data_IF_231910507789
#
_entry.id   IF_231910507789
#
_cell.length_a   1.000
_cell.length_b   1.000
_cell.length_c   1.000
_cell.angle_alpha   90.00
_cell.angle_beta   90.00
_cell.angle_gamma   90.00
#
_symmetry.space_group_name_H-M   'P 1'
#
loop_
_entity.id
_entity.type
_entity.pdbx_description
1 polymer ?
#
# COMPACT_ATOMS: atom_id res chain seq x y z
N UNK A 1 4.35 -9.31 12.04
CA UNK A 1 5.60 -8.39 11.13
C UNK A 1 5.31 -7.49 12.02
N UNK A 2 6.88 -7.22 12.77
CA UNK A 2 6.80 -6.08 13.31
C UNK A 2 7.21 -4.83 12.93
N UNK A 3 6.99 -3.74 13.10
CA UNK A 3 7.16 -2.39 12.36
C UNK A 3 6.43 -2.43 10.76
N UNK A 4 5.52 -3.28 10.15
CA UNK A 4 5.68 -3.18 9.13
C UNK A 4 4.03 -3.85 8.88
N UNK A 5 3.59 -3.34 7.52
CA UNK A 5 2.27 -3.77 7.32
C UNK A 5 2.24 -3.71 5.87
N UNK A 6 1.35 -4.52 5.22
CA UNK A 6 0.51 -5.09 3.72
C UNK A 6 -0.43 -4.22 3.07
N UNK A 7 0.03 -3.29 2.41
CA UNK A 7 -0.90 -2.71 1.86
C UNK A 7 -1.43 -2.94 0.57
N UNK A 8 -3.10 -2.51 0.36
CA UNK A 8 -3.02 -3.10 -1.31
C UNK A 8 -3.34 -1.84 -1.72
N UNK A 9 -2.70 -1.93 -3.02
CA UNK A 9 -3.03 -0.93 -4.33
C UNK A 9 -3.70 -0.88 -5.16
N UNK A 10 -5.24 -0.90 -4.98
CA UNK A 10 -6.05 -0.91 -6.68
C UNK A 10 -5.92 0.14 -7.70
N UNK A 11 -5.73 -0.42 -8.84
CA UNK A 11 -5.56 0.77 -10.18
C UNK A 11 -6.03 0.74 -10.96
N UNK A 12 -6.96 1.23 -11.84
CA UNK A 12 -8.09 1.08 -12.88
C UNK A 12 -7.15 0.70 -14.19
N UNK A 13 -7.30 -0.20 -14.80
CA UNK A 13 -5.96 0.14 -16.00
C UNK A 13 -6.82 -0.23 -17.37
N UNK A 14 -6.77 0.44 -18.56
CA UNK A 14 -7.53 0.21 -19.74
C UNK A 14 -6.47 -1.00 -20.40
N UNK A 15 -7.78 -2.33 -20.40
CA UNK A 15 -7.03 -3.30 -21.29
C UNK A 15 -6.56 -2.69 -22.81
N UNK A 16 -5.07 -3.06 -23.23
CA UNK A 16 -4.43 -2.57 -24.44
C UNK A 16 -5.79 -2.95 -25.52
N UNK A 17 -6.04 -4.24 -25.78
CA UNK A 17 -6.80 -4.48 -26.80
C UNK A 17 -8.12 -3.97 -26.86
N UNK A 18 -8.78 -4.73 -25.90
CA UNK A 18 -10.63 -4.23 -26.09
C UNK A 18 -10.52 -3.21 -25.37
N UNK A 19 -9.94 -2.47 -24.70
CA UNK A 19 -10.47 -0.67 -24.21
C UNK A 19 -11.34 -0.98 -22.76
N UNK A 20 -12.02 -2.17 -22.65
CA UNK A 20 -12.58 -2.22 -21.13
C UNK A 20 -11.48 -1.97 -19.63
N UNK A 21 -12.04 -1.36 -18.97
CA UNK A 21 -10.88 -0.54 -17.68
C UNK A 21 -11.39 -1.96 -16.48
N UNK A 22 -10.39 -2.32 -16.18
CA UNK A 22 -9.75 -3.51 -15.61
C UNK A 22 -9.15 -3.15 -14.22
N UNK A 23 -9.88 -3.08 -12.97
CA UNK A 23 -8.77 -2.94 -11.81
C UNK A 23 -8.14 -3.87 -11.46
N UNK A 24 -6.65 -3.08 -11.20
CA UNK A 24 -5.51 -4.23 -11.08
C UNK A 24 -5.04 -4.04 -9.46
N UNK A 25 -4.96 -5.21 -8.64
CA UNK A 25 -4.54 -4.42 -7.20
C UNK A 25 -2.97 -5.48 -7.04
N UNK A 26 -2.13 -4.02 -6.48
CA UNK A 26 -0.66 -5.01 -6.48
C UNK A 26 -0.60 -4.64 -4.57
N UNK A 27 -0.03 -5.82 -4.13
CA UNK A 27 0.68 -5.14 -2.48
C UNK A 27 1.70 -5.17 -2.48
N UNK A 28 2.22 -3.94 -1.75
CA UNK A 28 3.14 -3.68 -1.06
C UNK A 28 3.72 -3.41 0.37
N UNK A 29 4.54 -3.36 0.38
CA UNK A 29 5.35 -4.11 2.37
C UNK A 29 5.93 -2.48 2.23
N UNK A 30 4.95 -2.18 3.63
CA UNK A 30 5.32 -0.59 4.29
C UNK A 30 5.79 -0.91 5.52
N UNK A 31 6.85 0.48 5.68
CA UNK A 31 7.37 0.42 7.30
C UNK A 31 6.28 1.38 8.14
N UNK A 32 5.96 0.77 9.26
CA UNK A 32 5.59 1.81 10.19
C UNK A 32 6.54 1.12 11.29
N UNK A 33 6.81 2.18 12.18
CA UNK A 33 7.65 2.46 13.41
C UNK A 33 7.19 2.34 14.51
N UNK A 34 5.81 2.80 14.60
CA UNK A 34 4.68 2.68 15.87
C UNK A 34 3.71 1.64 16.00
N UNK A 35 3.72 1.12 14.85
CA UNK A 35 2.41 0.03 14.05
C UNK A 35 1.07 0.81 15.08
N UNK A 36 1.22 1.59 14.17
CA UNK A 36 -0.65 2.44 14.30
C UNK A 36 -1.27 2.10 13.26
N UNK A 37 -0.76 1.47 12.17
CA UNK A 37 -2.36 1.25 11.31
C UNK A 37 -2.42 0.35 11.06
N UNK A 38 -3.67 -0.11 11.48
CA UNK A 38 -4.77 -1.15 11.81
C UNK A 38 -5.23 -1.69 10.39
N UNK A 39 -5.59 -3.26 10.39
CA UNK A 39 -6.18 -3.33 8.98
C UNK A 39 -7.33 -2.90 8.25
N UNK A 40 -7.94 -2.47 7.29
CA UNK A 40 -9.32 -1.85 6.91
C UNK A 40 -8.75 -0.15 6.90
N UNK A 41 -7.78 0.77 7.53
CA UNK A 41 -7.27 2.03 7.24
C UNK A 41 -6.52 2.18 5.89
N UNK A 42 -7.39 3.71 6.14
CA UNK A 42 -7.37 4.10 4.31
C UNK A 42 -5.27 4.85 4.53
N UNK A 43 -4.33 4.53 4.26
CA UNK A 43 -2.78 5.18 3.98
C UNK A 43 -2.48 5.35 2.78
N UNK A 44 -1.86 6.21 2.96
CA UNK A 44 -0.65 7.05 2.26
C UNK A 44 0.84 6.29 2.53
N UNK A 45 1.39 6.05 1.59
CA UNK A 45 2.67 5.40 1.71
C UNK A 45 3.50 6.49 0.39
N UNK A 46 4.68 6.34 1.03
CA UNK A 46 5.98 7.00 -0.10
C UNK A 46 7.00 5.90 -0.21
N UNK A 47 7.81 6.46 -1.50
CA UNK A 47 9.24 4.92 -1.62
C UNK A 47 10.20 5.52 -0.43
N UNK A 48 11.00 4.64 -0.53
CA UNK A 48 12.23 5.21 0.57
C UNK A 48 12.82 3.77 0.00
N UNK A 49 14.40 4.14 0.78
CA UNK A 49 15.57 3.46 -0.08
C UNK A 49 15.11 2.02 0.80
N UNK A 50 15.47 1.25 0.08
CA UNK A 50 15.36 -0.34 0.51
C UNK A 50 15.56 -0.60 2.05
N UNK A 51 14.49 -1.17 2.93
CA UNK A 51 14.17 -1.05 4.12
C UNK A 51 14.94 -2.62 4.49
N UNK A 52 14.20 -3.64 3.61
CA UNK A 52 14.32 -5.13 4.13
C UNK A 52 14.54 -5.63 2.59
N UNK A 53 14.07 -7.03 2.02
CA UNK A 53 14.40 -7.81 0.78
C UNK A 53 13.25 -7.31 0.40
N UNK A 54 11.87 -7.02 0.78
CA UNK A 54 11.05 -6.42 0.75
C UNK A 54 9.87 -4.92 0.14
N UNK A 55 10.69 -4.56 1.66
CA UNK A 55 10.47 -3.27 2.04
C UNK A 55 10.94 -2.15 1.43
N UNK A 56 10.12 -0.96 0.51
CA UNK A 56 10.80 -0.64 -0.22
C UNK A 56 9.81 0.85 0.03
N UNK A 57 8.46 1.16 0.73
CA UNK A 57 7.37 1.80 1.31
C UNK A 57 7.76 2.17 2.36
N UNK A 58 7.40 3.33 3.22
CA UNK A 58 7.05 3.96 4.42
C UNK A 58 5.73 4.38 4.17
N UNK A 59 5.17 4.21 5.67
CA UNK A 59 3.87 5.26 6.39
C UNK A 59 4.19 6.41 6.10
N UNK A 60 2.90 7.56 5.84
CA UNK A 60 3.47 9.07 6.08
C UNK A 60 2.39 9.65 6.65
N UNK A 61 0.79 8.87 6.54
CA UNK A 61 -0.07 9.37 6.67
C UNK A 61 -1.50 7.85 6.81
N UNK A 62 -2.18 8.33 7.98
CA UNK A 62 -2.86 7.77 7.79
C UNK A 62 -4.61 8.68 7.72
N UNK A 63 -5.17 8.24 6.09
CA UNK A 63 -5.98 9.36 6.33
C UNK A 63 -7.53 8.72 6.62
N UNK A 64 -7.62 7.64 6.54
CA UNK A 64 -9.20 7.60 7.58
C UNK A 64 -8.85 5.91 8.15
N UNK A 65 -9.04 5.80 9.16
CA UNK A 65 -9.21 4.77 10.06
C UNK A 65 -10.15 4.13 10.22
N UNK A 66 -10.14 2.98 10.22
CA UNK A 66 -11.90 2.20 10.28
C UNK A 66 -12.61 2.21 11.30
N UNK A 67 -13.82 1.73 11.03
CA UNK A 67 -15.08 2.17 12.35
C UNK A 67 -15.04 1.03 12.56
#
# INVERSE_FOLDING_TARGET
>A
MDKSITVAIERQIKHPIYGKFITKTRKYMAHDENNEAKPGDLVRIIETRPLSKVKRWRLVEIIEKAK
#
